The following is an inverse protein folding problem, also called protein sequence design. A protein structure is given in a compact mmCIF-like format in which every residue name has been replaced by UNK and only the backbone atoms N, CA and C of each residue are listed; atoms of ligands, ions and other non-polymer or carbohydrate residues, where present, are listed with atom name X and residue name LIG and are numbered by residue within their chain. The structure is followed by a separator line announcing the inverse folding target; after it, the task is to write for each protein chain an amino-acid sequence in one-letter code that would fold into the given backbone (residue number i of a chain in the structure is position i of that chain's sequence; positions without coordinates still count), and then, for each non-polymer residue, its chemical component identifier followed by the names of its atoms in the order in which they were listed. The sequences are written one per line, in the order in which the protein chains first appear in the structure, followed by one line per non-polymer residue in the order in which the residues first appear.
data_IF_954920121165
#
_entry.id   IF_954920121165
#
_cell.length_a   1.000
_cell.length_b   1.000
_cell.length_c   1.000
_cell.angle_alpha   90.00
_cell.angle_beta   90.00
_cell.angle_gamma   90.00
#
_symmetry.space_group_name_H-M   'P 1'
#
loop_
_entity.id
_entity.type
_entity.pdbx_description
1 polymer ?
#
# COMPACT_ATOMS: atom_id res chain seq x y z
N UNK A 1 14.19 15.11 -13.85
CA UNK A 1 13.89 13.80 -13.39
C UNK A 1 14.00 12.20 -13.29
N UNK A 2 14.64 11.58 -13.51
CA UNK A 2 14.64 9.81 -13.84
C UNK A 2 13.70 9.06 -13.91
N UNK A 3 12.94 8.65 -15.27
CA UNK A 3 11.94 8.30 -15.17
C UNK A 3 12.18 6.83 -14.03
N UNK A 4 11.33 6.50 -13.63
CA UNK A 4 11.48 5.48 -12.26
C UNK A 4 11.35 4.42 -13.31
N UNK A 5 11.85 3.40 -13.22
CA UNK A 5 11.10 1.66 -14.17
C UNK A 5 10.07 1.09 -13.70
N UNK A 6 9.16 0.43 -14.20
CA UNK A 6 7.91 -0.38 -13.79
C UNK A 6 9.02 -1.58 -12.79
N UNK A 7 8.37 -1.74 -12.02
CA UNK A 7 9.50 -2.65 -10.43
C UNK A 7 7.92 -3.48 -9.95
N UNK A 8 8.50 -4.67 -9.97
CA UNK A 8 7.67 -6.16 -9.53
C UNK A 8 7.86 -5.82 -8.62
N UNK A 9 6.56 -6.60 -8.00
CA UNK A 9 5.89 -6.59 -6.60
C UNK A 9 5.79 -8.75 -6.79
N UNK A 10 6.69 -9.53 -6.02
CA UNK A 10 6.87 -10.76 -6.33
C UNK A 10 7.03 -11.21 -4.79
N UNK A 11 5.84 -12.14 -3.98
CA UNK A 11 5.88 -12.95 -2.76
C UNK A 11 5.03 -14.15 -3.26
N UNK A 12 4.63 -14.80 -2.47
CA UNK A 12 3.42 -15.80 -2.67
C UNK A 12 2.10 -15.54 -2.36
N UNK A 13 1.43 -15.49 -3.00
CA UNK A 13 -0.47 -16.04 -2.20
C UNK A 13 -0.40 -17.31 -1.71
N UNK A 14 -0.94 -17.07 -0.46
CA UNK A 14 -1.56 -18.65 -0.09
C UNK A 14 -3.13 -18.79 0.16
N UNK A 15 -3.60 -19.93 -0.54
CA UNK A 15 -4.91 -19.87 -0.34
C UNK A 15 -5.57 -20.34 1.56
N UNK A 16 -6.63 -19.62 1.24
CA UNK A 16 -7.43 -19.10 2.64
C UNK A 16 -6.70 -17.77 3.28
N UNK A 17 -6.02 -17.17 2.66
CA UNK A 17 -5.33 -15.61 3.45
C UNK A 17 -5.74 -14.88 2.45
N UNK A 18 -5.42 -15.71 0.90
CA UNK A 18 -5.07 -14.78 0.18
C UNK A 18 -6.52 -14.53 -1.46
N UNK A 19 -7.68 -15.44 -0.86
CA UNK A 19 -8.26 -15.63 -1.64
C UNK A 19 -8.97 -14.65 -2.47
N UNK A 20 -9.51 -13.67 -2.03
CA UNK A 20 -9.61 -12.13 -2.47
C UNK A 20 -9.03 -12.04 -3.87
N UNK A 21 -7.74 -11.87 -3.53
CA UNK A 21 -6.71 -11.32 -4.97
C UNK A 21 -6.57 -12.78 -5.12
N UNK A 22 -6.70 -13.75 -4.84
CA UNK A 22 -6.47 -15.01 -5.78
C UNK A 22 -7.84 -14.99 -7.10
N UNK A 23 -8.38 -14.75 -6.43
CA UNK A 23 -9.93 -14.91 -7.09
C UNK A 23 -10.04 -13.92 -8.72
N UNK A 24 -9.53 -12.93 -8.11
CA UNK A 24 -9.25 -11.87 -9.22
C UNK A 24 -8.39 -12.02 -10.37
N UNK A 25 -6.82 -12.87 -9.68
CA UNK A 25 -5.61 -12.99 -10.81
C UNK A 25 -5.92 -14.17 -11.31
N UNK A 26 -6.69 -14.89 -10.89
CA UNK A 26 -7.32 -15.99 -11.74
C UNK A 26 -8.20 -15.94 -12.92
N UNK A 27 -8.61 -14.60 -13.14
CA UNK A 27 -9.69 -14.25 -14.25
C UNK A 27 -8.74 -14.28 -15.54
N UNK A 28 -9.27 -14.77 -16.87
CA UNK A 28 -8.83 -14.49 -18.24
C UNK A 28 -7.81 -13.85 -18.65
N UNK A 29 -7.67 -12.55 -17.75
CA UNK A 29 -7.00 -11.71 -18.21
C UNK A 29 -6.60 -10.87 -16.87
N UNK A 30 -5.18 -11.46 -16.61
CA UNK A 30 -3.95 -10.97 -16.05
C UNK A 30 -3.85 -9.75 -15.59
N UNK A 31 -3.91 -9.53 -16.77
CA UNK A 31 -3.15 -7.89 -16.88
C UNK A 31 -4.07 -7.17 -16.45
N UNK A 32 -5.32 -7.24 -16.91
CA UNK A 32 -6.29 -6.34 -16.67
C UNK A 32 -6.62 -6.34 -14.90
N UNK A 33 -6.49 -7.79 -14.47
CA UNK A 33 -6.61 -7.94 -12.84
C UNK A 33 -5.86 -7.55 -12.30
N UNK A 34 -4.56 -7.54 -12.67
CA UNK A 34 -2.99 -6.50 -11.98
C UNK A 34 -3.48 -4.80 -11.95
N UNK A 35 -4.30 -4.06 -13.14
CA UNK A 35 -4.38 -3.23 -13.13
C UNK A 35 -5.45 -3.01 -12.24
N UNK A 36 -6.70 -3.84 -12.61
CA UNK A 36 -7.76 -3.03 -11.61
C UNK A 36 -7.23 -3.78 -10.05
N UNK A 37 -6.54 -4.17 -9.36
CA UNK A 37 -5.58 -4.51 -8.05
C UNK A 37 -5.04 -3.15 -7.88
N UNK A 38 -4.00 -2.79 -8.47
CA UNK A 38 -3.47 -1.64 -8.27
C UNK A 38 -4.36 -0.55 -8.30
N UNK A 39 -5.44 -0.26 -9.03
CA UNK A 39 -6.03 1.08 -8.83
C UNK A 39 -6.99 1.03 -7.76
N UNK A 40 -7.78 -0.36 -7.37
CA UNK A 40 -8.18 0.03 -6.44
C UNK A 40 -7.89 0.53 -5.24
N UNK A 41 -6.37 0.15 -4.92
CA UNK A 41 -5.37 -0.05 -3.72
C UNK A 41 -4.55 1.72 -4.15
N UNK A 42 -4.71 1.80 -4.92
CA UNK A 42 -3.76 3.33 -5.30
C UNK A 42 -4.95 4.15 -4.87
N UNK A 43 -6.34 4.13 -5.25
CA UNK A 43 -7.46 4.84 -4.91
C UNK A 43 -7.56 4.77 -3.39
N UNK A 44 -7.66 3.86 -2.53
CA UNK A 44 -8.05 3.53 -1.13
C UNK A 44 -7.03 3.71 -0.05
N UNK A 45 -5.74 3.84 -0.69
CA UNK A 45 -4.72 4.30 -0.06
C UNK A 45 -4.81 5.04 1.61
N UNK A 46 -5.95 5.86 1.55
CA UNK A 46 -5.98 7.41 2.35
C UNK A 46 -6.74 6.86 3.58
N UNK A 47 -8.02 5.88 2.92
CA UNK A 47 -9.06 5.43 3.63
C UNK A 47 -8.81 3.99 4.74
N UNK A 48 -8.25 3.39 3.57
CA UNK A 48 -7.43 2.00 4.73
C UNK A 48 -6.16 2.03 4.33
N UNK A 49 -5.26 2.66 5.08
CA UNK A 49 -4.08 3.03 5.16
C UNK A 49 -3.22 1.66 5.73
N UNK A 50 -2.29 1.26 5.45
CA UNK A 50 -1.31 0.06 5.61
C UNK A 50 -1.15 -0.36 7.08
N UNK A 51 -1.80 -1.29 7.89
CA UNK A 51 -2.38 -1.70 9.24
C UNK A 51 -0.30 -2.64 9.37
N UNK A 52 -0.60 -2.74 10.89
CA UNK A 52 0.20 -4.06 11.42
C UNK A 52 -0.39 -5.57 10.87
N UNK A 53 -1.25 -5.79 10.63
CA UNK A 53 -1.95 -7.13 10.06
C UNK A 53 -1.02 -7.01 8.52
N UNK A 54 -0.99 -6.30 7.66
CA UNK A 54 -0.11 -6.52 6.75
C UNK A 54 1.19 -6.74 6.69
N UNK A 55 2.10 -7.10 7.67
CA UNK A 55 3.38 -7.35 7.84
C UNK A 55 3.30 -8.29 8.21
N UNK A 56 1.97 -9.26 8.78
CA UNK A 56 1.89 -10.84 9.08
C UNK A 56 2.09 -11.90 7.92
N UNK A 57 2.91 -12.60 8.57
CA UNK A 57 3.38 -13.76 7.29
C UNK A 57 1.50 -14.66 6.99
N UNK A 58 1.24 -15.29 5.93
CA UNK A 58 0.64 -15.97 6.23
C UNK A 58 0.81 -17.28 6.90
N UNK A 59 -0.42 -18.26 6.88
CA UNK A 59 -0.17 -19.41 7.34
C UNK A 59 0.11 -20.72 6.77
N UNK A 60 0.09 -21.51 6.98
CA UNK A 60 -0.34 -22.58 6.47
C UNK A 60 -1.38 -22.74 4.89
N UNK A 61 -0.95 -23.24 4.22
CA UNK A 61 -1.94 -23.27 2.81
C UNK A 61 -1.23 -23.32 1.50
N UNK A 62 -1.88 -23.81 0.03
CA UNK A 62 -1.28 -23.74 -1.27
C UNK A 62 -0.57 -22.81 -1.60
N UNK A 63 0.89 -22.67 -1.84
CA UNK A 63 1.47 -21.49 -2.62
C UNK A 63 1.33 -21.25 -4.30
N UNK A 64 1.00 -19.81 -4.06
CA UNK A 64 0.70 -19.53 -5.66
C UNK A 64 1.20 -18.34 -6.15
N UNK A 65 2.32 -18.30 -7.20
CA UNK A 65 3.60 -17.42 -7.45
C UNK A 65 2.42 -16.13 -8.20
N UNK A 66 2.63 -14.92 -7.47
CA UNK A 66 2.54 -13.77 -7.36
C UNK A 66 3.49 -12.97 -8.37
N UNK A 67 3.25 -12.30 -9.43
CA UNK A 67 4.18 -11.17 -10.27
C UNK A 67 3.35 -9.67 -10.01
N UNK A 68 3.19 -9.01 -9.87
CA UNK A 68 2.62 -7.87 -10.20
C UNK A 68 3.54 -6.71 -10.64
N UNK A 69 2.88 -5.83 -11.45
CA UNK A 69 3.96 -5.24 -12.26
C UNK A 69 3.60 -4.01 -11.88
N UNK A 70 4.40 -2.90 -11.14
CA UNK A 70 3.92 -1.73 -9.93
C UNK A 70 4.78 -0.31 -11.64
N UNK A 71 3.66 0.21 -11.89
CA UNK A 71 4.53 1.54 -12.67
C UNK A 71 4.17 2.32 -12.19
N UNK A 72 5.40 3.59 -11.87
CA UNK A 72 5.19 4.59 -11.10
C UNK A 72 4.50 5.78 -11.49
N UNK A 73 4.60 5.96 -12.24
CA UNK A 73 4.00 7.07 -13.09
C UNK A 73 2.33 7.00 -13.48
N UNK A 74 2.05 5.35 -12.79
CA UNK A 74 0.51 4.99 -13.21
C UNK A 74 -0.10 5.47 -11.17
N UNK A 75 0.91 4.36 -10.41
CA UNK A 75 0.41 4.40 -9.40
C UNK A 75 1.95 4.64 -8.27
N UNK A 76 2.22 6.21 -8.03
CA UNK A 76 2.70 6.76 -7.56
C UNK A 76 2.70 6.58 -5.82
N UNK A 77 1.58 6.50 -5.34
CA UNK A 77 1.34 6.27 -3.90
C UNK A 77 1.99 4.89 -3.40
N UNK A 78 1.20 3.96 -4.32
CA UNK A 78 1.43 2.51 -4.22
C UNK A 78 3.09 2.81 -4.28
N UNK A 79 3.54 3.15 -5.30
CA UNK A 79 5.59 3.16 -5.52
C UNK A 79 5.84 3.60 -4.42
N UNK A 80 5.67 4.76 -3.76
CA UNK A 80 6.42 5.57 -2.99
C UNK A 80 6.05 4.78 -1.39
N UNK A 81 4.92 4.38 -1.37
CA UNK A 81 5.04 3.06 -0.15
C UNK A 81 5.91 2.00 -0.09
N UNK A 82 5.61 1.22 -1.51
CA UNK A 82 6.64 0.18 -1.38
C UNK A 82 7.91 -0.03 -1.37
N UNK A 83 8.60 1.66 -1.86
CA UNK A 83 9.88 2.21 -1.52
C UNK A 83 10.31 2.52 0.02
N UNK A 84 9.50 2.62 0.37
CA UNK A 84 9.73 3.30 2.23
C UNK A 84 9.40 1.70 3.24
N UNK A 85 8.94 0.31 2.52
CA UNK A 85 8.68 -0.22 3.06
C UNK A 85 10.19 -1.30 3.14
N UNK A 86 10.70 -1.66 4.78
CA UNK A 86 11.78 -2.55 5.19
C UNK A 86 11.92 -3.67 4.00
N UNK A 87 12.96 -4.12 3.33
CA UNK A 87 14.06 -5.09 2.47
C UNK A 87 13.10 -6.09 3.17
N UNK A 88 12.89 -7.48 2.63
CA UNK A 88 12.54 -8.47 3.05
C UNK A 88 11.53 -8.90 3.16
N UNK A 89 10.41 -7.40 3.63
CA UNK A 89 9.04 -7.64 4.24
C UNK A 89 8.19 -7.11 2.74
N UNK A 90 8.49 -6.17 2.63
CA UNK A 90 7.93 -5.02 1.48
C UNK A 90 7.37 -5.65 0.51
N UNK A 91 7.50 -7.08 0.12
CA UNK A 91 7.00 -8.32 -1.20
C UNK A 91 5.83 -8.69 -0.72
N UNK A 92 5.10 -9.27 0.66
CA UNK A 92 4.37 -9.57 1.13
C UNK A 92 3.53 -8.68 1.92
N UNK A 93 4.29 -7.38 1.91
CA UNK A 93 3.32 -6.42 3.11
C UNK A 93 2.38 -5.84 1.58
N UNK A 94 2.74 -5.50 0.70
CA UNK A 94 2.34 -4.95 -0.04
C UNK A 94 1.36 -6.06 -0.97
N UNK A 95 1.45 -7.25 -1.00
CA UNK A 95 0.46 -8.43 -1.34
C UNK A 95 -0.76 -8.67 -0.30
N UNK A 96 -0.40 -8.73 0.91
CA UNK A 96 -1.50 -8.25 1.82
C UNK A 96 -2.41 -7.13 1.81
N UNK A 97 -1.67 -5.75 1.35
CA UNK A 97 -2.50 -4.92 1.79
C UNK A 97 -3.07 -5.09 0.56
N UNK A 98 -2.66 -5.16 -0.86
CA UNK A 98 -3.24 -5.50 -1.91
C UNK A 98 -4.63 -6.52 -1.77
N UNK A 99 -4.77 -7.57 -1.55
CA UNK A 99 -5.81 -8.83 -0.65
C UNK A 99 -6.51 -8.21 0.02
N UNK A 100 -6.38 -7.33 0.92
CA UNK A 100 -7.21 -6.69 1.89
C UNK A 100 -8.46 -5.47 1.50
N UNK A 101 -7.42 -4.46 0.28
CA UNK A 101 -8.15 -3.86 -0.01
C UNK A 101 -9.25 -4.49 -1.34
N UNK A 102 -8.90 -5.15 -2.02
CA UNK A 102 -10.03 -6.26 -2.52
C UNK A 102 -11.32 -6.88 -1.19
N UNK A 103 -10.79 -7.30 -0.31
CA UNK A 103 -11.89 -7.63 0.59
C UNK A 103 -12.64 -6.33 1.04
N UNK A 104 -12.03 -5.11 1.40
CA UNK A 104 -12.88 -3.86 1.92
C UNK A 104 -13.57 -3.50 0.76
N UNK A 105 -13.17 -3.66 -0.75
CA UNK A 105 -13.96 -2.80 -2.03
C UNK A 105 -15.56 -3.97 -1.85
N UNK A 106 -14.73 -5.30 -1.48
CA UNK A 106 -16.16 -5.64 -1.57
C UNK A 106 -17.34 -6.02 -0.33
N UNK A 107 -16.55 -5.63 0.82
CA UNK A 107 -17.17 -5.21 2.07
C UNK A 107 -17.79 -4.28 1.77
N UNK A 108 -17.42 -2.70 1.28
CA UNK A 108 -17.39 -1.92 1.62
C UNK A 108 -17.78 -0.63 0.12
N UNK A 109 -18.32 -1.20 -0.41
CA UNK A 109 -18.14 -0.67 -2.18
C UNK A 109 -18.60 0.62 -2.30
N UNK A 110 -19.53 1.51 -1.52
CA UNK A 110 -19.50 2.98 -1.49
C UNK A 110 -18.48 3.46 -1.18
N UNK A 111 -17.57 3.23 -0.23
CA UNK A 111 -16.30 3.37 0.03
C UNK A 111 -15.49 3.87 -1.36
N UNK A 112 -15.03 2.34 -1.68
CA UNK A 112 -13.88 2.05 -2.45
C UNK A 112 -14.55 2.93 -3.79
N UNK A 113 -15.71 3.41 -4.24
CA UNK A 113 -16.15 3.84 -4.93
C UNK A 113 -16.08 4.98 -5.56
N UNK A 114 -16.04 5.30 -4.10
CA UNK A 114 -16.40 6.95 -3.66
C UNK A 114 -14.41 7.79 -3.68
N UNK A 115 -13.51 6.69 -3.44
CA UNK A 115 -12.42 6.64 -3.50
C UNK A 115 -11.89 6.85 -5.00
N UNK A 116 -12.25 5.73 -5.72
CA UNK A 116 -11.86 5.37 -6.94
C UNK A 116 -12.48 6.87 -7.75
N UNK A 117 -13.44 7.71 -7.66
CA UNK A 117 -13.97 8.67 -7.86
C UNK A 117 -13.76 10.07 -7.71
N UNK A 118 -13.27 10.09 -6.73
CA UNK A 118 -12.33 11.04 -5.80
C UNK A 118 -10.60 11.18 -6.43
N UNK A 119 -10.57 9.97 -6.78
CA UNK A 119 -9.10 10.06 -7.35
C UNK A 119 -9.39 10.33 -8.96
N UNK A 120 -10.32 9.83 -10.18
CA UNK A 120 -10.53 10.18 -11.19
C UNK A 120 -10.42 11.71 -10.89
N UNK A 121 -11.13 12.94 -10.59
CA UNK A 121 -11.73 13.74 -10.62
C UNK A 121 -10.06 14.42 -9.75
N UNK A 122 -9.35 14.38 -8.92
CA UNK A 122 -8.34 14.44 -8.83
C UNK A 122 -6.82 14.67 -10.12
N UNK A 123 -7.46 13.73 -10.68
CA UNK A 123 -6.59 13.43 -11.73
C UNK A 123 -6.79 14.48 -13.40
N UNK A 124 -8.07 15.05 -13.28
CA UNK A 124 -8.46 15.51 -13.96
C UNK A 124 -8.14 16.62 -13.91
N UNK A 125 -8.06 17.63 -12.44
CA UNK A 125 -7.43 18.80 -12.26
C UNK A 125 -6.10 19.20 -12.06
N UNK A 126 -5.17 17.91 -12.81
CA UNK A 126 -3.94 17.94 -13.06
C UNK A 126 -3.67 17.69 -14.34
N UNK A 127 -4.21 17.29 -15.31
CA UNK A 127 -4.31 17.28 -16.55
C UNK A 127 -4.72 18.39 -17.92
N UNK A 128 -4.82 19.59 -17.45
CA UNK A 128 -4.45 20.46 -18.62
C UNK A 128 -3.36 21.50 -18.35
N UNK A 129 -2.23 20.83 -18.94
CA UNK A 129 -1.19 21.02 -19.18
C UNK A 129 -0.26 20.49 -20.54
N UNK A 130 -1.04 19.80 -21.61
CA UNK A 130 -0.36 19.37 -22.52
C UNK A 130 -1.27 19.80 -23.55
N UNK A 131 -0.47 20.47 -24.81
CA UNK A 131 -0.96 20.25 -26.04
C UNK A 131 -1.90 21.50 -26.87
N UNK A 132 -1.46 22.99 -26.33
CA UNK A 132 -2.06 23.46 -27.24
C UNK A 132 -2.19 24.24 -28.18
N UNK A 133 -2.62 24.17 -29.36
CA UNK A 133 -2.29 24.16 -30.79
C UNK A 133 -3.30 24.48 -31.81
N UNK A 134 -4.41 25.58 -32.04
CA UNK A 134 -4.76 26.06 -32.98
C UNK A 134 -6.60 24.96 -33.05
N UNK A 135 -7.01 25.94 -33.39
CA UNK A 135 -7.91 27.01 -33.95
C UNK A 135 -8.90 27.93 -33.33
N UNK A 136 -8.83 29.31 -33.99
CA UNK A 136 -9.33 30.50 -33.80
C UNK A 136 -10.87 30.25 -34.58
N UNK A 137 -12.29 31.17 -34.15
CA UNK A 137 -11.91 32.49 -33.18
C UNK A 137 -14.12 32.52 -33.32
N UNK A 138 -14.12 33.00 -32.10
CA UNK A 138 -16.04 33.53 -32.35
C UNK A 138 -16.18 34.11 -30.98
N UNK A 139 -16.99 35.08 -31.20
CA UNK A 139 -17.28 35.72 -30.65
C UNK A 139 -18.39 36.78 -30.15
N UNK A 140 -19.12 37.34 -29.15
CA UNK A 140 -18.61 38.39 -28.21
C UNK A 140 -18.89 38.10 -26.77
N UNK A 141 -20.13 39.08 -26.01
CA UNK A 141 -19.51 39.26 -24.88
C UNK A 141 -20.69 39.45 -23.55
N UNK A 142 -20.27 39.29 -22.20
CA UNK A 142 -20.79 39.74 -21.00
C UNK A 142 -22.34 39.43 -20.72
N UNK A 143 -22.85 39.88 -19.82
CA UNK A 143 -21.75 40.68 -18.76
C UNK A 143 -22.04 40.61 -17.09
N UNK A 144 -21.47 41.71 -16.11
CA UNK A 144 -21.60 41.54 -14.61
C UNK A 144 -22.78 41.16 -13.96
N UNK A 145 -22.57 40.65 -12.70
CA UNK A 145 -21.84 41.25 -11.30
C UNK A 145 -22.19 40.97 -9.88
N UNK A 146 -21.69 40.69 -9.13
CA UNK A 146 -20.62 41.67 -8.20
C UNK A 146 -20.59 41.46 -6.89
N UNK A 147 -19.55 41.34 -6.01
CA UNK A 147 -19.85 41.77 -4.08
C UNK A 147 -19.48 40.17 -4.00
N UNK A 148 -19.09 39.97 -2.53
CA UNK A 148 -18.52 41.44 -1.28
C UNK A 148 -17.94 40.25 -0.40
N UNK A 149 -16.71 40.59 0.38
CA UNK A 149 -15.78 40.15 0.84
C UNK A 149 -16.12 39.67 2.94
N UNK A 150 -15.31 39.14 3.52
CA UNK A 150 -14.92 38.89 4.60
C UNK A 150 -15.70 37.46 5.36
N UNK A 151 -15.18 36.49 6.42
CA UNK A 151 -14.28 37.60 7.36
C UNK A 151 -13.77 36.37 8.36
N UNK A 152 -12.61 36.52 9.30
CA UNK A 152 -11.61 35.72 9.84
C UNK A 152 -12.27 35.64 11.29
N UNK A 153 -11.55 34.52 11.47
CA UNK A 153 -11.66 34.09 12.97
C UNK A 153 -10.51 33.25 13.31
N UNK A 154 -9.39 33.67 14.24
CA UNK A 154 -8.62 33.18 14.64
C UNK A 154 -9.11 33.15 16.26
N UNK A 155 -8.88 32.17 17.21
CA UNK A 155 -8.92 32.09 18.60
C UNK A 155 -8.67 30.76 18.93
N UNK A 156 -8.09 29.70 19.93
CA UNK A 156 -6.85 30.30 20.95
C UNK A 156 -6.65 29.36 21.74
N UNK A 157 -6.01 28.72 22.25
CA UNK A 157 -5.14 27.44 22.92
C UNK A 157 -6.23 27.66 23.99
N UNK A 158 -6.10 25.87 23.98
CA UNK A 158 -5.84 25.54 25.58
C UNK A 158 -5.09 24.36 25.91
N UNK A 159 -3.74 24.82 26.62
CA UNK A 159 -3.29 23.65 26.76
C UNK A 159 -3.35 22.95 28.43
N UNK A 160 -3.10 21.93 28.49
CA UNK A 160 -2.77 21.44 30.29
C UNK A 160 -1.20 21.06 30.05
N UNK A 161 -0.15 21.41 31.16
CA UNK A 161 0.97 20.82 31.16
C UNK A 161 0.89 20.33 32.13
N UNK A 162 1.33 18.78 32.65
CA UNK A 162 2.64 18.42 33.57
C UNK A 162 3.04 17.08 33.77
N UNK A 163 3.97 17.36 34.29
CA UNK A 163 4.75 16.15 34.10
C UNK A 163 4.63 14.87 34.94
N UNK A 164 5.01 14.09 33.93
CA UNK A 164 6.26 12.78 35.01
C UNK A 164 7.09 11.90 33.95
N UNK A 165 8.34 12.09 34.89
CA UNK A 165 9.59 10.80 34.06
C UNK A 165 10.75 10.92 35.18
N UNK A 166 11.34 9.38 35.36
CA UNK A 166 10.85 8.34 34.01
C UNK A 166 11.44 7.21 35.34
N UNK A 167 10.73 5.99 34.47
CA UNK A 167 10.97 4.79 35.70
C UNK A 167 11.85 4.20 34.90
N UNK A 168 13.27 3.53 35.20
CA UNK A 168 14.37 3.26 34.69
C UNK A 168 14.80 1.88 35.53
N UNK A 169 14.34 0.63 35.36
CA UNK A 169 14.83 -0.62 35.39
C UNK A 169 14.73 -2.03 34.34
N UNK A 170 15.92 -2.06 33.82
CA UNK A 170 16.69 -2.72 33.94
C UNK A 170 16.58 -4.20 33.11
N UNK A 171 17.46 -4.82 32.36
CA UNK A 171 18.00 -6.15 31.68
C UNK A 171 19.08 -6.50 32.25
N UNK A 172 19.77 -7.71 31.93
CA UNK A 172 19.45 -8.81 31.67
C UNK A 172 19.69 -9.68 32.85
N UNK A 173 19.62 -11.44 32.72
CA UNK A 173 21.18 -11.81 32.23
C UNK A 173 20.44 -12.85 31.40
N UNK A 174 21.52 -13.50 30.42
CA UNK A 174 21.26 -14.37 29.40
C UNK A 174 21.25 -15.52 30.30
N UNK A 175 20.70 -16.68 29.30
CA UNK A 175 20.89 -18.33 29.19
C UNK A 175 21.50 -18.70 28.16
N UNK A 176 22.26 -19.11 28.50
CA UNK A 176 23.65 -19.99 27.10
C UNK A 176 22.38 -21.42 27.31
N UNK A 177 23.38 -21.95 25.93
CA UNK A 177 23.28 -23.39 25.93
C UNK A 177 21.53 -23.76 26.27
N UNK A 178 21.46 -25.06 25.32
CA UNK A 178 22.26 -26.08 24.13
C UNK A 178 22.24 -26.08 22.80
N UNK A 179 22.93 -26.04 21.94
CA UNK A 179 23.38 -26.47 20.65
C UNK A 179 23.30 -28.27 20.57
N UNK A 180 22.29 -28.58 20.12
CA UNK A 180 22.23 -29.71 20.31
C UNK A 180 23.41 -30.14 19.23
N UNK A 181 24.72 -30.73 19.29
CA UNK A 181 25.41 -31.20 17.90
C UNK A 181 25.15 -32.86 17.60
N UNK A 182 23.90 -32.89 16.04
CA UNK A 182 24.18 -34.40 15.64
C UNK A 182 24.91 -35.35 15.51
N UNK A 183 26.44 -34.84 15.78
CA UNK A 183 27.21 -35.81 15.51
C UNK A 183 27.71 -36.92 16.92
N UNK A 184 27.17 -36.47 17.68
CA UNK A 184 27.72 -37.27 19.20
C UNK A 184 27.50 -38.64 19.20
N UNK A 185 26.69 -39.18 18.11
CA UNK A 185 25.17 -40.16 18.10
C UNK A 185 26.50 -41.57 17.30
N UNK A 186 27.61 -41.29 16.70
CA UNK A 186 28.18 -43.10 16.23
C UNK A 186 28.50 -43.38 17.23
N UNK A 187 28.04 -45.11 17.19
CA UNK A 187 29.10 -46.43 17.97
C UNK A 187 30.55 -46.35 17.37
N UNK A 188 31.82 -46.54 18.53
CA UNK A 188 33.06 -46.69 18.20
C UNK A 188 33.10 -48.02 17.09
N UNK A 189 33.76 -47.83 16.17
CA UNK A 189 33.71 -49.12 14.93
C UNK A 189 34.97 -49.75 15.68
N UNK A 190 35.17 -50.77 16.07
CA UNK A 190 35.64 -51.80 16.73
C UNK A 190 36.57 -52.67 15.31
N UNK A 191 38.28 -52.13 14.98
CA UNK A 191 38.24 -53.45 13.85
C UNK A 191 39.43 -54.33 14.77
N UNK A 192 38.63 -55.49 14.22
CA UNK A 192 39.52 -57.09 14.13
C UNK A 192 40.11 -57.36 12.76
#
# INVERSE_FOLDING_TARGET
MSKAGVVFIQAPLVTGFHDALLALLQEDNRRMANHLVLTVSEACLDIWPVTIQDYKAPGDGELHDAKIALNPNRFPRLYKLYTSLPPGVKGLTMINLLNRHQMMKEASPEEANAALNRMLLGRQGLGEEANNQTHQAGDVPGPAAALGPEEKTEVNVSRPTEAAVPAKVAAPPAAQEDILDPLASMPPLSFD
#
